data_IF_327829938265
#
_entry.id   IF_327829938265
#
_cell.length_a   1.000
_cell.length_b   1.000
_cell.length_c   1.000
_cell.angle_alpha   90.00
_cell.angle_beta   90.00
_cell.angle_gamma   90.00
#
_symmetry.space_group_name_H-M   'P 1'
#
loop_
_entity.id
_entity.type
_entity.pdbx_description
1 polymer ?
#
# COMPACT_ATOMS: atom_id res chain seq x y z
N UNK A 1 -8.47 -1.08 -8.78
CA UNK A 1 -9.42 -2.15 -8.72
C UNK A 1 -9.77 -3.30 -7.86
N UNK A 2 -9.25 -2.65 -6.61
CA UNK A 2 -10.06 -3.66 -5.65
C UNK A 2 -11.49 -3.95 -5.50
N UNK A 3 -12.02 -3.60 -5.96
CA UNK A 3 -13.72 -3.65 -6.12
C UNK A 3 -14.10 -4.25 -7.72
N UNK A 4 -12.98 -4.33 -8.22
CA UNK A 4 -13.02 -4.90 -9.64
C UNK A 4 -13.60 -5.89 -9.60
N UNK A 5 -14.35 -6.41 -9.94
CA UNK A 5 -15.04 -8.03 -10.50
C UNK A 5 -14.96 -8.61 -11.86
N UNK A 6 -14.08 -9.83 -11.45
CA UNK A 6 -13.32 -10.51 -12.63
C UNK A 6 -14.25 -11.43 -13.56
N UNK A 7 -14.89 -11.29 -14.74
CA UNK A 7 -15.89 -12.18 -15.05
C UNK A 7 -15.85 -12.72 -16.53
N UNK A 8 -15.85 -13.82 -16.85
CA UNK A 8 -16.48 -14.18 -18.03
C UNK A 8 -17.41 -13.93 -18.81
N UNK A 9 -17.46 -13.32 -19.67
CA UNK A 9 -18.59 -12.94 -20.52
C UNK A 9 -19.05 -13.41 -21.42
N UNK A 10 -20.04 -14.68 -21.60
CA UNK A 10 -20.71 -14.93 -23.31
C UNK A 10 -20.99 -13.92 -23.85
N UNK A 11 -20.69 -13.57 -24.87
CA UNK A 11 -20.96 -13.27 -25.63
C UNK A 11 -22.32 -13.65 -26.49
N UNK A 12 -23.84 -13.60 -25.54
CA UNK A 12 -24.58 -13.76 -26.35
C UNK A 12 -25.71 -12.39 -27.42
N UNK A 13 -24.40 -12.95 -28.35
CA UNK A 13 -25.39 -12.24 -30.12
C UNK A 13 -26.43 -12.98 -30.75
N UNK A 14 -27.47 -13.48 -29.64
CA UNK A 14 -28.90 -13.62 -29.92
C UNK A 14 -28.92 -13.14 -31.80
N UNK A 15 -28.44 -13.13 -32.79
CA UNK A 15 -28.70 -13.02 -34.05
C UNK A 15 -28.75 -13.46 -35.11
N UNK A 16 -29.59 -14.49 -34.99
CA UNK A 16 -29.86 -15.49 -35.99
C UNK A 16 -29.39 -14.56 -37.17
N UNK A 17 -29.22 -15.16 -38.14
CA UNK A 17 -28.86 -14.97 -39.27
C UNK A 17 -26.77 -14.45 -38.98
N UNK A 18 -25.83 -14.94 -39.64
CA UNK A 18 -24.94 -15.48 -40.52
C UNK A 18 -23.72 -16.65 -40.41
N UNK A 19 -23.53 -16.92 -41.39
CA UNK A 19 -22.86 -18.41 -41.45
C UNK A 19 -21.13 -17.74 -41.36
N UNK A 20 -20.79 -19.18 -41.02
CA UNK A 20 -19.26 -18.90 -41.37
C UNK A 20 -18.14 -18.52 -40.12
N UNK A 21 -17.86 -18.99 -39.56
CA UNK A 21 -16.41 -18.83 -39.00
C UNK A 21 -15.73 -17.68 -38.12
N UNK A 22 -17.10 -17.17 -37.25
CA UNK A 22 -16.30 -16.43 -35.96
C UNK A 22 -15.48 -17.23 -34.99
N UNK A 23 -13.95 -16.93 -35.11
CA UNK A 23 -13.83 -17.31 -33.88
C UNK A 23 -14.16 -17.03 -32.60
N UNK A 24 -14.43 -18.04 -31.53
CA UNK A 24 -14.95 -17.60 -30.19
C UNK A 24 -14.14 -17.10 -29.56
N UNK A 25 -14.13 -15.55 -29.60
CA UNK A 25 -14.00 -14.47 -28.81
C UNK A 25 -14.46 -14.61 -28.01
N UNK A 26 -13.48 -14.84 -26.66
CA UNK A 26 -13.42 -15.60 -25.44
C UNK A 26 -13.42 -13.68 -24.49
N UNK A 27 -14.14 -13.75 -23.64
CA UNK A 27 -14.23 -11.82 -23.03
C UNK A 27 -14.24 -12.24 -22.30
N UNK A 28 -13.18 -11.49 -21.48
CA UNK A 28 -12.88 -11.24 -19.76
C UNK A 28 -13.76 -9.85 -19.54
N UNK A 29 -14.70 -9.87 -18.74
CA UNK A 29 -14.69 -8.65 -18.23
C UNK A 29 -14.10 -8.01 -17.10
N UNK A 30 -13.74 -6.82 -17.09
CA UNK A 30 -13.46 -6.22 -15.36
C UNK A 30 -14.41 -5.11 -15.33
N UNK A 31 -15.23 -5.53 -14.04
CA UNK A 31 -15.88 -4.25 -13.82
C UNK A 31 -15.96 -3.43 -12.52
N UNK A 32 -15.52 -2.50 -12.55
CA UNK A 32 -14.53 -1.96 -11.42
C UNK A 32 -16.54 -1.07 -10.71
N UNK A 33 -15.85 -0.54 -9.51
CA UNK A 33 -17.42 -0.44 -8.94
C UNK A 33 -17.70 1.27 -9.49
N UNK A 34 -16.79 1.75 -9.19
CA UNK A 34 -16.92 3.22 -9.55
C UNK A 34 -16.23 3.89 -10.92
N UNK A 35 -15.98 2.84 -12.19
CA UNK A 35 -15.84 3.11 -13.48
C UNK A 35 -15.82 2.39 -14.38
N UNK A 36 -16.12 2.95 -16.04
CA UNK A 36 -16.40 1.68 -16.51
C UNK A 36 -16.44 0.32 -16.75
N UNK A 37 -16.82 -0.34 -17.44
CA UNK A 37 -16.49 -1.66 -17.59
C UNK A 37 -15.04 -1.44 -18.55
N UNK A 38 -14.22 -2.60 -18.19
CA UNK A 38 -13.61 -2.54 -19.10
C UNK A 38 -13.41 -4.23 -19.92
N UNK A 39 -13.41 -4.49 -21.00
CA UNK A 39 -13.42 -5.83 -21.75
C UNK A 39 -12.46 -6.16 -22.77
N UNK A 40 -11.73 -7.38 -22.22
CA UNK A 40 -10.45 -7.71 -22.90
C UNK A 40 -10.92 -9.46 -24.01
N UNK A 41 -10.97 -8.83 -25.08
CA UNK A 41 -10.94 -9.77 -26.03
C UNK A 41 -10.36 -11.01 -26.51
N UNK A 42 -9.88 -12.05 -26.40
CA UNK A 42 -9.09 -12.96 -26.41
C UNK A 42 -9.44 -14.33 -27.45
N UNK A 43 -8.58 -14.32 -29.01
CA UNK A 43 -8.74 -15.18 -29.49
C UNK A 43 -8.42 -16.66 -29.18
N UNK A 44 -7.37 -16.84 -27.91
CA UNK A 44 -7.28 -17.96 -27.63
C UNK A 44 -7.15 -18.30 -26.48
N UNK A 45 -8.11 -19.78 -26.09
CA UNK A 45 -8.28 -20.18 -24.42
C UNK A 45 -6.96 -20.01 -23.50
N UNK A 46 -5.93 -20.66 -23.95
CA UNK A 46 -4.79 -20.46 -23.27
C UNK A 46 -4.36 -18.91 -22.62
N UNK A 47 -4.67 -17.97 -23.72
CA UNK A 47 -4.59 -16.76 -23.56
C UNK A 47 -5.33 -16.22 -22.44
N UNK A 48 -6.73 -16.43 -22.70
CA UNK A 48 -7.96 -16.24 -21.86
C UNK A 48 -7.26 -16.86 -20.17
N UNK A 49 -7.46 -17.89 -20.13
CA UNK A 49 -7.26 -18.63 -19.14
C UNK A 49 -5.87 -18.11 -18.22
N UNK A 50 -4.58 -17.95 -18.53
CA UNK A 50 -3.76 -17.18 -18.38
C UNK A 50 -3.68 -15.46 -17.94
N UNK A 51 -4.60 -14.49 -18.66
CA UNK A 51 -4.75 -13.49 -18.29
C UNK A 51 -5.69 -13.46 -16.72
N UNK A 52 -6.61 -14.25 -16.41
CA UNK A 52 -7.96 -14.55 -15.84
C UNK A 52 -6.99 -14.48 -14.37
N UNK A 53 -6.15 -15.39 -14.88
CA UNK A 53 -5.33 -16.40 -13.61
C UNK A 53 -4.61 -14.52 -12.91
N UNK A 54 -3.66 -14.57 -14.08
CA UNK A 54 -2.49 -12.89 -13.59
C UNK A 54 -3.80 -12.15 -12.82
N UNK A 55 -5.23 -11.91 -13.57
CA UNK A 55 -6.02 -10.57 -13.30
C UNK A 55 -6.78 -11.14 -11.29
N UNK A 56 -7.17 -12.71 -11.84
CA UNK A 56 -7.43 -12.98 -9.99
C UNK A 56 -6.04 -12.68 -8.93
N UNK A 57 -4.74 -12.95 -9.56
CA UNK A 57 -3.95 -12.80 -8.79
C UNK A 57 -3.80 -11.40 -8.37
N UNK A 58 -3.45 -10.39 -9.31
CA UNK A 58 -3.12 -9.03 -9.55
C UNK A 58 -4.14 -8.49 -8.71
N UNK A 59 -5.32 -8.80 -8.66
CA UNK A 59 -6.82 -8.13 -8.21
C UNK A 59 -6.72 -9.00 -6.58
N UNK A 60 -5.84 -9.48 -5.93
CA UNK A 60 -5.83 -9.69 -4.07
C UNK A 60 -6.73 -10.32 -3.75
N UNK A 61 -7.83 -11.92 -4.72
CA UNK A 61 -8.48 -11.82 -4.57
C UNK A 61 -7.95 -13.58 -3.37
N UNK A 62 -6.36 -13.46 -2.94
CA UNK A 62 -5.82 -14.16 -2.53
C UNK A 62 -6.14 -13.47 -0.37
N UNK A 63 -6.82 -14.34 0.44
CA UNK A 63 -6.89 -13.42 1.68
C UNK A 63 -5.29 -13.54 2.76
N UNK A 64 -4.04 -13.07 2.13
CA UNK A 64 -2.80 -13.61 2.68
C UNK A 64 -1.84 -13.20 1.83
N UNK A 65 -1.99 -12.23 0.97
CA UNK A 65 -0.79 -12.02 0.57
C UNK A 65 -0.08 -10.83 1.18
N UNK A 66 1.34 -10.62 1.27
CA UNK A 66 1.75 -9.46 1.65
C UNK A 66 2.55 -9.91 3.14
N UNK A 67 2.94 -9.05 3.95
CA UNK A 67 3.28 -9.29 5.34
C UNK A 67 2.62 -8.67 5.91
N UNK A 68 2.09 -9.05 7.40
CA UNK A 68 1.44 -8.68 8.22
C UNK A 68 1.27 -7.80 8.86
N UNK A 69 1.95 -6.63 8.19
CA UNK A 69 1.80 -5.42 8.27
C UNK A 69 0.63 -4.83 7.56
N UNK A 70 0.81 -5.47 6.06
CA UNK A 70 -0.19 -5.28 4.79
C UNK A 70 -1.08 -5.53 4.68
N UNK A 71 -1.67 -7.21 5.44
CA UNK A 71 -2.92 -7.63 5.85
C UNK A 71 -3.25 -6.65 7.03
N UNK A 72 -3.09 -6.30 7.67
CA UNK A 72 -3.47 -5.24 8.71
C UNK A 72 -4.06 -4.03 7.85
N UNK A 73 -2.97 -3.33 7.13
CA UNK A 73 -3.46 -1.93 6.57
C UNK A 73 -4.59 -1.83 5.79
N UNK A 74 -4.77 -3.60 4.89
CA UNK A 74 -5.46 -3.78 3.83
C UNK A 74 -7.06 -4.22 4.65
N UNK A 75 -6.66 -4.67 5.77
CA UNK A 75 -8.14 -4.65 6.46
C UNK A 75 -8.57 -3.49 6.99
N UNK A 76 -7.70 -2.16 7.19
CA UNK A 76 -8.31 -1.04 7.60
C UNK A 76 -8.94 -0.11 6.66
N UNK A 77 -8.10 -0.52 5.65
CA UNK A 77 -8.90 -0.10 4.25
C UNK A 77 -10.64 -0.39 4.18
N UNK A 78 -10.38 -1.31 4.48
CA UNK A 78 -12.13 -2.52 4.38
C UNK A 78 -12.78 -1.68 5.09
N UNK A 79 -12.85 -0.87 6.16
CA UNK A 79 -13.29 -0.29 7.34
C UNK A 79 -13.38 1.57 6.32
N UNK A 80 -12.99 1.98 5.98
CA UNK A 80 -12.26 3.00 5.09
C UNK A 80 -11.76 3.98 6.01
N UNK A 81 -10.65 3.66 7.09
CA UNK A 81 -9.70 3.79 7.56
C UNK A 81 -11.10 4.28 9.33
N UNK A 82 -11.65 4.09 9.60
CA UNK A 82 -12.65 3.64 10.70
C UNK A 82 -12.09 4.25 12.17
N UNK A 83 -11.40 5.59 12.19
CA UNK A 83 -11.13 6.05 13.94
C UNK A 83 -11.26 5.26 14.97
N UNK A 84 -12.86 4.44 14.93
CA UNK A 84 -13.13 3.45 15.48
C UNK A 84 -12.24 2.10 15.58
N UNK A 85 -11.96 1.88 14.91
CA UNK A 85 -11.51 0.55 14.17
C UNK A 85 -10.18 -0.20 14.98
N UNK A 86 -10.65 -1.08 15.88
CA UNK A 86 -9.85 -1.79 16.85
C UNK A 86 -8.26 -2.39 16.90
N UNK A 87 -7.95 -2.36 15.13
CA UNK A 87 -6.87 -2.67 14.47
C UNK A 87 -6.43 -1.63 14.56
N UNK A 88 -6.21 -0.45 14.94
CA UNK A 88 -5.32 0.60 14.94
C UNK A 88 -4.72 0.20 16.74
N UNK A 89 -5.22 -0.36 16.92
CA UNK A 89 -4.15 -0.66 18.52
C UNK A 89 -3.27 -2.18 18.50
N UNK A 90 -3.11 -2.41 17.00
CA UNK A 90 -2.80 -3.97 17.16
C UNK A 90 -0.81 -3.59 17.11
N UNK A 91 -0.37 -4.05 17.31
CA UNK A 91 1.12 -3.49 18.04
C UNK A 91 2.17 -3.73 16.46
N UNK A 92 1.64 -4.26 15.30
CA UNK A 92 2.33 -3.98 13.87
C UNK A 92 2.04 -2.64 13.47
N UNK A 93 1.28 -1.96 14.11
CA UNK A 93 0.67 -0.45 13.25
C UNK A 93 1.61 0.14 14.04
N UNK A 94 1.66 0.35 15.28
CA UNK A 94 2.16 0.85 16.34
C UNK A 94 4.12 1.11 15.90
N UNK A 95 4.51 2.20 16.62
CA UNK A 95 5.77 1.99 17.14
C UNK A 95 6.78 0.87 17.18
N UNK A 96 7.32 0.56 16.52
CA UNK A 96 8.47 -0.53 16.68
C UNK A 96 10.21 -0.02 16.04
N UNK A 97 10.95 -0.97 16.49
CA UNK A 97 12.38 -0.67 16.73
C UNK A 97 12.86 -1.71 15.85
N UNK A 98 12.09 -2.54 15.44
CA UNK A 98 12.54 -3.72 14.36
C UNK A 98 11.63 -3.24 12.96
N UNK A 99 12.50 -2.96 11.79
CA UNK A 99 12.40 -2.92 9.99
C UNK A 99 11.63 -4.07 10.00
N UNK A 100 10.25 -3.73 8.91
CA UNK A 100 9.81 -5.03 8.79
C UNK A 100 9.32 -4.51 6.96
N UNK A 101 10.45 -4.92 6.37
CA UNK A 101 10.24 -4.89 4.67
C UNK A 101 9.44 -6.11 4.01
N UNK A 102 8.59 -5.47 2.92
CA UNK A 102 7.99 -5.89 2.04
C UNK A 102 8.69 -6.49 0.99
N UNK A 103 9.92 -5.57 0.66
CA UNK A 103 10.55 -5.83 -0.86
C UNK A 103 11.30 -7.28 -0.51
N UNK A 104 11.53 -7.69 -1.83
CA UNK A 104 12.13 -8.82 -1.83
C UNK A 104 13.82 -8.73 -2.33
N UNK A 105 14.20 -7.88 -2.92
CA UNK A 105 15.68 -7.33 -3.17
C UNK A 105 16.73 -7.04 -2.59
N UNK A 106 17.76 -7.56 -1.78
CA UNK A 106 18.29 -7.54 -1.10
C UNK A 106 19.16 -6.29 -1.35
N UNK A 107 19.27 -5.29 -2.53
CA UNK A 107 19.41 -4.04 -2.15
C UNK A 107 18.66 -3.10 -2.08
N UNK A 108 17.12 -3.05 -2.63
CA UNK A 108 16.08 -2.46 -2.04
C UNK A 108 16.18 -2.85 -0.18
N UNK A 109 16.00 -3.99 0.11
CA UNK A 109 16.28 -4.09 1.74
C UNK A 109 17.38 -3.15 2.56
N UNK A 110 18.33 -3.18 1.95
CA UNK A 110 19.59 -2.68 2.68
C UNK A 110 19.10 -1.16 3.05
N UNK A 111 18.78 -0.38 1.74
CA UNK A 111 17.92 0.90 1.65
C UNK A 111 16.59 1.10 2.28
N UNK A 112 15.93 0.35 2.34
CA UNK A 112 14.93 0.01 3.72
C UNK A 112 14.91 0.33 5.15
N UNK A 113 16.42 -0.49 4.90
CA UNK A 113 16.91 -0.46 6.52
C UNK A 113 17.70 0.75 6.62
N UNK A 114 18.12 1.30 5.90
CA UNK A 114 18.82 2.59 5.99
C UNK A 114 17.48 3.79 6.54
N UNK A 115 16.60 4.30 5.19
CA UNK A 115 15.52 4.97 5.62
C UNK A 115 14.89 4.80 6.97
N UNK A 116 14.91 3.79 7.31
CA UNK A 116 13.84 3.42 8.67
C UNK A 116 15.21 3.79 9.72
N UNK A 117 16.17 3.60 9.87
CA UNK A 117 17.25 3.99 10.73
C UNK A 117 17.34 5.85 10.43
N UNK A 118 17.68 6.47 9.28
CA UNK A 118 17.19 8.14 9.75
C UNK A 118 15.74 7.89 10.10
N UNK A 119 14.72 7.68 9.52
CA UNK A 119 13.44 8.41 10.62
C UNK A 119 13.53 7.92 11.92
N UNK A 120 14.10 6.53 12.82
CA UNK A 120 14.13 6.89 14.23
C UNK A 120 15.51 7.96 14.38
N UNK A 121 16.41 8.35 13.81
CA UNK A 121 17.60 9.50 14.48
C UNK A 121 16.72 10.95 14.09
N UNK A 122 15.97 11.21 13.00
CA UNK A 122 15.29 12.36 12.94
C UNK A 122 14.08 12.54 13.83
N UNK A 123 14.06 11.54 14.75
CA UNK A 123 12.85 11.71 15.78
C UNK A 123 13.37 11.77 17.34
N UNK A 124 14.42 10.93 17.24
CA UNK A 124 15.29 10.69 18.43
C UNK A 124 15.98 11.97 18.85
N UNK A 125 16.77 12.75 17.86
CA UNK A 125 17.79 13.39 18.05
C UNK A 125 16.51 14.95 18.61
N UNK A 126 17.45 15.73 19.67
CA UNK A 126 16.67 16.61 19.74
C UNK A 126 17.17 18.10 18.81
N UNK A 127 15.96 18.95 18.50
CA UNK A 127 16.23 19.85 17.52
C UNK A 127 16.63 21.16 18.04
N UNK A 128 17.87 21.52 18.09
CA UNK A 128 19.09 22.33 18.89
C UNK A 128 19.28 23.33 17.95
N UNK A 129 19.88 24.40 18.03
CA UNK A 129 20.00 25.33 16.93
C UNK A 129 21.84 24.87 16.29
N UNK A 130 22.52 23.83 16.87
CA UNK A 130 23.38 23.26 16.18
C UNK A 130 23.07 21.49 15.39
N UNK A 131 21.83 21.21 15.18
CA UNK A 131 21.37 20.28 14.88
C UNK A 131 20.21 20.43 13.60
N UNK A 132 19.62 21.98 13.78
CA UNK A 132 18.88 22.15 12.48
C UNK A 132 19.43 21.97 11.42
N UNK A 133 20.20 22.03 11.26
CA UNK A 133 21.48 21.79 9.62
C UNK A 133 20.99 20.08 9.25
N UNK A 134 21.15 19.80 10.27
CA UNK A 134 20.94 17.55 10.44
C UNK A 134 19.59 16.92 9.80
N UNK A 135 18.91 18.36 10.51
CA UNK A 135 17.18 17.28 10.38
C UNK A 135 16.66 17.98 9.24
N UNK A 136 17.56 19.23 8.23
CA UNK A 136 17.06 19.79 6.95
C UNK A 136 17.64 18.94 6.04
N UNK A 137 18.90 18.17 6.12
CA UNK A 137 19.73 17.57 5.59
C UNK A 137 18.97 16.18 5.21
N UNK A 138 18.60 15.67 6.42
CA UNK A 138 17.55 13.99 6.72
C UNK A 138 16.43 14.16 6.06
N UNK A 139 15.89 15.79 6.30
CA UNK A 139 14.40 15.98 5.65
C UNK A 139 14.25 16.51 4.19
N UNK A 140 15.59 16.41 3.61
CA UNK A 140 15.77 16.43 1.83
C UNK A 140 15.98 15.43 1.36
N UNK A 141 17.22 14.82 1.65
CA UNK A 141 17.69 13.47 1.49
C UNK A 141 17.22 12.36 0.57
N UNK A 142 16.14 11.85 2.10
CA UNK A 142 15.24 10.41 1.79
C UNK A 142 14.38 10.98 1.62
N UNK A 143 13.36 11.90 1.45
CA UNK A 143 12.37 11.78 0.60
C UNK A 143 12.53 11.71 -0.65
N UNK A 144 14.07 12.81 -0.97
CA UNK A 144 14.72 12.98 -2.18
C UNK A 144 14.67 11.17 -3.45
N UNK A 145 15.39 10.47 -2.24
CA UNK A 145 15.66 9.30 -2.76
C UNK A 145 14.39 8.55 -3.23
N UNK A 146 13.18 8.38 -2.11
CA UNK A 146 12.33 7.76 -2.49
C UNK A 146 11.56 8.68 -3.98
N UNK A 147 11.45 9.86 -4.40
CA UNK A 147 10.70 9.98 -5.68
C UNK A 147 12.00 9.65 -6.53
N UNK A 148 13.13 9.15 -6.29
CA UNK A 148 13.77 8.70 -7.37
C UNK A 148 14.14 6.96 -7.73
N UNK A 149 13.60 6.44 -6.41
CA UNK A 149 13.38 5.27 -6.45
C UNK A 149 11.85 5.01 -5.78
N UNK A 150 11.28 5.01 -6.72
CA UNK A 150 9.33 4.31 -5.94
C UNK A 150 9.16 3.68 -5.26
N UNK A 151 9.97 2.06 -5.39
CA UNK A 151 9.91 1.18 -5.13
C UNK A 151 10.14 1.07 -3.22
N UNK A 152 10.61 2.50 -2.96
CA UNK A 152 10.94 2.67 -1.48
C UNK A 152 9.95 3.48 -0.86
N UNK A 153 9.00 3.37 -1.55
CA UNK A 153 8.39 5.06 -0.81
C UNK A 153 6.67 4.30 0.15
N UNK A 154 7.40 3.03 -0.33
CA UNK A 154 5.66 2.16 0.58
C UNK A 154 6.23 1.68 1.78
N UNK A 155 7.56 1.71 1.94
CA UNK A 155 8.79 1.41 3.02
C UNK A 155 8.56 2.57 3.92
N UNK A 156 8.97 3.79 2.66
CA UNK A 156 9.47 4.80 3.80
C UNK A 156 8.14 5.52 4.67
N UNK A 157 6.55 5.59 3.75
CA UNK A 157 5.48 5.73 4.62
C UNK A 157 5.25 5.17 5.63
N UNK A 158 5.50 3.52 5.81
CA UNK A 158 4.69 2.79 6.53
C UNK A 158 6.32 2.93 7.92
N UNK A 159 7.29 3.52 7.51
CA UNK A 159 7.95 3.63 8.38
C UNK A 159 7.64 4.79 9.45
N UNK A 160 7.30 5.89 8.59
CA UNK A 160 6.81 7.34 9.18
C UNK A 160 5.66 7.08 9.90
N UNK A 161 4.63 5.98 9.24
CA UNK A 161 3.28 6.00 10.35
C UNK A 161 3.89 5.46 11.40
N UNK A 162 4.57 4.37 11.57
CA UNK A 162 4.35 3.18 12.53
C UNK A 162 5.19 4.31 13.62
N UNK A 163 6.40 4.84 13.18
CA UNK A 163 7.21 5.96 13.88
C UNK A 163 6.44 6.97 14.46
N UNK A 164 5.55 7.55 14.26
CA UNK A 164 4.62 8.18 14.42
C UNK A 164 3.37 7.76 15.32
N UNK A 165 2.84 7.08 15.10
CA UNK A 165 2.04 5.78 15.62
C UNK A 165 2.21 5.71 17.06
N UNK A 166 1.53 6.25 18.05
CA UNK A 166 1.54 6.30 19.84
C UNK A 166 0.52 5.23 20.14
N UNK A 167 1.35 4.18 21.24
CA UNK A 167 0.21 3.15 21.77
C UNK A 167 -1.03 4.24 22.28
N UNK A 168 -2.33 3.37 22.21
CA UNK A 168 -3.20 4.73 22.65
C UNK A 168 -3.45 4.71 24.32
N UNK A 169 -2.30 4.46 24.72
CA UNK A 169 -2.73 4.61 26.68
C UNK A 169 -1.66 6.06 27.07
N UNK A 170 -1.29 6.81 26.28
CA UNK A 170 -1.31 8.38 26.59
C UNK A 170 -2.79 9.20 26.80
N UNK A 171 -3.45 8.90 28.02
CA UNK A 171 -4.67 9.50 28.19
C UNK A 171 -4.16 11.10 28.20
N UNK A 172 -4.59 12.02 27.76
CA UNK A 172 -4.54 13.29 27.79
C UNK A 172 -3.67 13.96 28.71
N UNK A 173 -2.46 14.08 28.34
CA UNK A 173 -1.23 14.76 29.20
C UNK A 173 -1.50 16.45 29.14
N UNK A 174 -2.30 16.76 29.01
CA UNK A 174 -2.16 18.58 29.62
C UNK A 174 -1.60 18.90 30.75
N UNK A 175 -0.01 18.86 30.25
CA UNK A 175 1.44 19.10 31.08
C UNK A 175 2.47 19.83 30.80
N UNK A 176 2.96 19.21 29.20
CA UNK A 176 4.00 19.67 28.45
C UNK A 176 3.95 20.75 27.56
N UNK A 177 2.53 21.39 27.57
CA UNK A 177 2.54 22.56 26.35
C UNK A 177 2.93 23.74 27.18
N UNK A 178 2.53 23.70 28.39
CA UNK A 178 2.46 24.92 28.78
C UNK A 178 4.33 25.85 28.91
N UNK A 179 5.57 24.88 28.93
CA UNK A 179 6.34 25.44 29.80
C UNK A 179 7.34 25.93 27.82
N UNK A 180 6.90 25.99 27.41
CA UNK A 180 7.60 27.00 25.81
C UNK A 180 7.13 28.24 25.83
N UNK A 181 6.35 28.83 26.26
CA UNK A 181 5.64 30.27 26.31
C UNK A 181 6.28 31.48 27.29
N UNK A 182 6.70 30.88 28.23
CA UNK A 182 7.92 31.37 29.51
C UNK A 182 9.30 31.33 29.72
N UNK A 183 10.19 32.27 28.90
CA UNK A 183 11.46 32.03 28.36
C UNK A 183 11.66 33.18 27.49
#
# INVERSE_FOLDING_TARGET
>A
MRDARVEEVESDSDSEERDTECPHVRTIGILPTHQGSTYLLKPHKQDKDSWLYHLTVVSGGGPSEGTQYEQLVQRLMETNGDPGCVLWRHLLLLHTKENITSLTSETLQSQAINLFMVCQLFMSVAVEQAGIDYHVVLGQNEPQQCLDQPELQSEFISALVKQTSRHTQQRLGEKSRQNCLAG
#
